data_IF_437121505530
#
_entry.id   IF_437121505530
#
_cell.length_a   1.000
_cell.length_b   1.000
_cell.length_c   1.000
_cell.angle_alpha   90.00
_cell.angle_beta   90.00
_cell.angle_gamma   90.00
#
_symmetry.space_group_name_H-M   'P 1'
#
loop_
_entity.id
_entity.type
_entity.pdbx_description
1 polymer ?
#
# COMPACT_ATOMS: atom_id res chain seq x y z
N UNK A 1 -6.19 9.43 9.76
CA UNK A 1 -7.09 9.87 11.00
C UNK A 1 -6.76 8.58 11.98
N UNK A 2 -6.90 7.32 11.97
CA UNK A 2 -6.97 6.27 12.95
C UNK A 2 -5.82 6.72 14.56
N UNK A 3 -4.52 6.47 13.84
CA UNK A 3 -3.71 6.62 14.93
C UNK A 3 -3.91 7.97 15.70
N UNK A 4 -4.40 8.81 15.33
CA UNK A 4 -5.06 9.83 16.53
C UNK A 4 -6.19 10.08 17.25
N UNK A 5 -7.43 8.65 16.43
CA UNK A 5 -8.24 8.60 16.91
C UNK A 5 -8.16 7.93 18.10
N UNK A 6 -7.22 6.62 18.25
CA UNK A 6 -6.84 5.32 18.82
C UNK A 6 -5.86 5.89 19.71
N UNK A 7 -5.39 6.85 19.49
CA UNK A 7 -4.66 7.86 20.85
C UNK A 7 -5.52 8.52 21.50
N UNK A 8 -6.41 8.93 21.11
CA UNK A 8 -7.59 9.83 22.20
C UNK A 8 -8.02 8.69 22.69
N UNK A 9 -9.17 7.95 22.31
CA UNK A 9 -10.16 6.48 23.04
C UNK A 9 -8.61 5.96 24.10
N UNK A 10 -7.73 5.84 23.76
CA UNK A 10 -6.63 4.74 24.87
C UNK A 10 -5.83 6.26 25.95
N UNK A 11 -6.10 7.18 25.93
CA UNK A 11 -5.12 8.20 26.54
C UNK A 11 -3.61 7.78 26.69
N UNK A 12 -3.08 7.34 26.06
CA UNK A 12 -1.56 6.12 26.00
C UNK A 12 -0.98 6.50 24.61
N UNK A 13 -0.52 7.84 24.26
CA UNK A 13 -0.08 8.48 23.04
C UNK A 13 1.17 7.38 22.82
N UNK A 14 2.55 7.05 23.89
CA UNK A 14 3.46 6.40 23.86
C UNK A 14 3.40 5.05 23.37
N UNK A 15 2.05 4.32 23.75
CA UNK A 15 1.97 3.00 22.98
C UNK A 15 1.45 2.95 22.10
N UNK A 16 0.56 3.64 21.36
CA UNK A 16 -0.16 4.25 20.07
C UNK A 16 0.88 4.33 19.13
N UNK A 17 2.04 5.18 19.52
CA UNK A 17 3.47 5.43 18.84
C UNK A 17 4.30 4.16 18.59
N UNK A 18 4.17 3.30 19.80
CA UNK A 18 5.58 2.15 19.23
C UNK A 18 4.56 1.37 18.80
N UNK A 19 2.88 1.69 18.49
CA UNK A 19 2.19 0.42 17.32
C UNK A 19 2.57 0.75 16.49
N UNK A 20 2.36 1.89 16.13
CA UNK A 20 2.88 2.39 14.55
C UNK A 20 4.00 2.42 13.98
N UNK A 21 4.82 2.15 14.83
CA UNK A 21 5.93 2.77 14.76
C UNK A 21 6.85 4.11 14.57
N UNK A 22 5.97 4.61 15.15
CA UNK A 22 5.78 6.64 15.24
C UNK A 22 6.57 7.46 16.45
N UNK A 23 6.90 8.50 15.79
CA UNK A 23 7.68 9.38 17.32
C UNK A 23 6.61 9.65 17.99
N UNK A 24 6.57 9.15 19.53
CA UNK A 24 5.33 9.74 20.18
C UNK A 24 5.09 11.44 20.22
N UNK A 25 5.94 12.26 20.22
CA UNK A 25 6.19 13.60 20.07
C UNK A 25 5.18 14.25 18.57
N UNK A 26 5.60 13.33 17.71
CA UNK A 26 4.91 13.80 16.46
C UNK A 26 3.40 13.57 16.85
N UNK A 27 3.04 12.41 17.02
CA UNK A 27 1.61 11.97 17.41
C UNK A 27 0.86 13.21 18.53
N UNK A 28 1.74 13.07 19.30
CA UNK A 28 1.52 14.35 20.31
C UNK A 28 1.10 15.95 19.51
N UNK A 29 1.72 16.23 18.90
CA UNK A 29 1.44 17.20 17.90
C UNK A 29 0.36 17.24 16.65
N UNK A 30 0.25 16.13 16.42
CA UNK A 30 -0.85 15.63 15.35
C UNK A 30 -2.02 15.45 16.22
N UNK A 31 -2.18 15.36 17.20
CA UNK A 31 -3.47 15.56 18.17
C UNK A 31 -3.96 16.80 18.59
N UNK A 32 -2.98 17.86 18.96
CA UNK A 32 -3.20 19.27 19.21
C UNK A 32 -3.66 19.70 18.14
N UNK A 33 -2.51 19.68 16.78
CA UNK A 33 -2.92 20.45 15.83
C UNK A 33 -4.66 19.95 15.43
N UNK A 34 -5.11 18.42 15.36
CA UNK A 34 -6.45 18.38 15.01
C UNK A 34 -7.79 18.85 15.94
N UNK A 35 -6.66 18.73 17.26
CA UNK A 35 -8.03 19.86 18.15
C UNK A 35 -7.71 21.19 18.08
N UNK A 36 -7.12 21.64 17.69
CA UNK A 36 -7.03 23.01 17.30
C UNK A 36 -7.74 23.58 15.95
N UNK A 37 -8.41 22.21 15.21
CA UNK A 37 -9.48 22.89 14.07
C UNK A 37 -7.91 22.99 12.96
N UNK A 38 -6.83 22.86 12.76
CA UNK A 38 -5.91 22.97 12.05
C UNK A 38 -6.20 22.16 10.54
N UNK A 39 -6.97 20.61 11.16
CA UNK A 39 -7.17 19.80 9.99
C UNK A 39 -8.62 19.56 9.99
N UNK A 40 -8.89 20.56 10.54
CA UNK A 40 -10.69 20.99 10.24
C UNK A 40 -11.38 20.15 9.56
N UNK A 41 -12.70 19.07 10.15
CA UNK A 41 -12.93 18.06 9.85
C UNK A 41 -13.12 17.97 8.24
N UNK A 42 -11.87 16.78 8.15
CA UNK A 42 -12.17 16.28 6.56
C UNK A 42 -12.80 15.33 6.99
N UNK A 43 -13.87 15.55 7.13
CA UNK A 43 -15.12 14.97 6.64
C UNK A 43 -14.57 13.36 5.55
N UNK A 44 -14.17 12.40 6.22
CA UNK A 44 -14.32 11.23 5.62
C UNK A 44 -15.36 10.67 4.55
N UNK A 45 -16.23 11.59 5.30
CA UNK A 45 -17.48 11.44 4.23
C UNK A 45 -17.29 11.87 2.67
N UNK A 46 -16.10 13.09 2.42
CA UNK A 46 -16.36 13.76 1.79
C UNK A 46 -15.03 13.57 0.88
N UNK A 47 -14.11 12.44 0.96
CA UNK A 47 -13.19 11.78 0.05
C UNK A 47 -13.85 11.12 -1.02
N UNK A 48 -13.74 11.74 -2.41
CA UNK A 48 -14.23 10.95 -3.68
C UNK A 48 -14.29 9.41 -2.70
N UNK A 49 -15.03 8.61 -2.87
CA UNK A 49 -15.05 7.26 -2.90
C UNK A 49 -14.34 6.79 -3.99
N UNK A 50 -13.65 6.43 -2.80
CA UNK A 50 -12.10 6.05 -4.16
C UNK A 50 -12.64 4.84 -4.71
N UNK A 51 -13.17 4.36 -6.15
CA UNK A 51 -14.12 3.01 -5.73
C UNK A 51 -13.47 2.15 -6.18
N UNK A 52 -13.37 1.83 -4.77
CA UNK A 52 -12.47 0.40 -4.22
C UNK A 52 -13.05 -1.08 -4.53
N UNK A 53 -14.08 -0.57 -5.45
CA UNK A 53 -14.35 -2.14 -6.33
C UNK A 53 -14.03 -1.86 -7.75
N UNK A 54 -14.04 -0.93 -8.18
CA UNK A 54 -13.36 -0.38 -9.25
C UNK A 54 -11.75 -1.03 -9.46
N UNK A 55 -10.99 -0.18 -8.28
CA UNK A 55 -9.65 -0.61 -8.24
C UNK A 55 -9.41 -1.99 -7.73
N UNK A 56 -10.22 -2.71 -7.01
CA UNK A 56 -10.06 -4.12 -6.80
C UNK A 56 -10.10 -4.79 -8.21
N UNK A 57 -11.07 -4.68 -8.87
CA UNK A 57 -11.34 -4.88 -10.34
C UNK A 57 -10.07 -4.79 -11.41
N UNK A 58 -9.73 -3.78 -11.38
CA UNK A 58 -8.01 -3.78 -12.06
C UNK A 58 -7.40 -4.24 -12.16
N UNK A 59 -6.88 -4.71 -10.18
CA UNK A 59 -6.26 -5.00 -9.90
C UNK A 59 -5.95 -6.35 -9.86
N UNK A 60 -7.48 -6.99 -10.29
CA UNK A 60 -7.23 -8.98 -10.42
C UNK A 60 -6.91 -8.79 -12.13
N UNK A 61 -7.42 -7.74 -12.52
CA UNK A 61 -7.44 -7.66 -14.08
C UNK A 61 -5.48 -8.13 -14.09
N UNK A 62 -5.09 -6.96 -13.89
CA UNK A 62 -3.78 -6.45 -14.15
C UNK A 62 -2.95 -7.80 -13.24
N UNK A 63 -3.13 -8.03 -12.45
CA UNK A 63 -2.70 -9.63 -11.93
C UNK A 63 -2.82 -11.04 -12.69
N UNK A 64 -3.82 -11.08 -13.57
CA UNK A 64 -4.32 -11.95 -14.29
C UNK A 64 -3.29 -11.76 -15.50
N UNK A 65 -3.34 -10.94 -15.93
CA UNK A 65 -2.12 -10.11 -17.40
C UNK A 65 -1.22 -10.17 -16.92
N UNK A 66 -0.65 -10.14 -15.89
CA UNK A 66 1.35 -10.16 -15.42
C UNK A 66 1.43 -11.78 -15.25
N UNK A 67 0.50 -12.86 -14.60
CA UNK A 67 0.56 -14.10 -14.19
C UNK A 67 0.47 -15.07 -16.17
N UNK A 68 -0.12 -14.51 -16.70
CA UNK A 68 -0.35 -14.83 -18.27
C UNK A 68 1.46 -14.48 -18.84
N UNK A 69 1.69 -13.13 -18.42
CA UNK A 69 2.71 -12.45 -18.83
C UNK A 69 4.24 -13.40 -18.67
N UNK A 70 4.21 -13.83 -17.25
CA UNK A 70 5.22 -14.39 -16.58
C UNK A 70 5.28 -16.00 -17.25
N UNK A 71 3.82 -16.56 -17.39
CA UNK A 71 3.65 -17.66 -18.03
C UNK A 71 4.51 -17.84 -19.36
N UNK A 72 4.34 -17.00 -20.21
CA UNK A 72 5.15 -17.23 -21.35
C UNK A 72 6.19 -16.68 -21.55
N UNK A 73 7.25 -15.94 -20.81
CA UNK A 73 8.28 -15.37 -20.60
C UNK A 73 8.70 -16.84 -19.85
N UNK A 74 8.19 -17.40 -18.65
CA UNK A 74 8.77 -19.34 -18.89
C UNK A 74 8.61 -19.93 -19.88
N UNK A 75 7.78 -19.85 -20.31
CA UNK A 75 7.89 -20.76 -21.80
C UNK A 75 8.79 -20.93 -22.80
N UNK A 76 9.08 -19.40 -23.05
CA UNK A 76 9.89 -18.91 -23.91
C UNK A 76 11.28 -19.19 -23.41
N UNK A 77 12.22 -18.91 -22.24
CA UNK A 77 13.17 -19.52 -21.26
C UNK A 77 13.13 -20.83 -21.78
N UNK A 78 12.20 -21.56 -21.70
CA UNK A 78 12.48 -23.09 -21.75
C UNK A 78 12.26 -23.56 -23.03
N UNK A 79 11.74 -22.71 -23.99
CA UNK A 79 12.10 -23.55 -25.32
C UNK A 79 13.44 -23.01 -26.02
N UNK A 80 14.13 -21.73 -25.55
CA UNK A 80 15.67 -21.26 -25.49
C UNK A 80 16.52 -22.13 -24.99
N UNK A 81 15.74 -22.65 -24.00
CA UNK A 81 16.82 -23.47 -23.13
C UNK A 81 17.05 -25.07 -23.60
N UNK A 82 16.00 -25.30 -24.46
CA UNK A 82 16.06 -26.59 -25.15
C UNK A 82 16.64 -26.93 -26.79
N UNK A 83 16.40 -25.39 -27.32
CA UNK A 83 16.98 -25.54 -28.53
C UNK A 83 18.44 -24.39 -28.81
N UNK A 84 18.32 -23.44 -27.93
CA UNK A 84 19.58 -22.29 -27.94
C UNK A 84 20.52 -21.97 -26.79
N UNK A 85 21.00 -22.80 -25.96
CA UNK A 85 21.22 -22.71 -24.30
C UNK A 85 22.20 -21.71 -23.92
N UNK A 86 22.67 -21.10 -25.50
CA UNK A 86 23.82 -20.37 -24.90
C UNK A 86 23.36 -18.73 -25.35
N UNK A 87 21.72 -18.30 -25.90
CA UNK A 87 21.22 -17.66 -25.80
C UNK A 87 20.72 -16.75 -24.72
N UNK A 88 20.43 -17.37 -23.68
CA UNK A 88 20.12 -17.45 -22.42
C UNK A 88 21.39 -16.25 -21.33
N UNK A 89 22.22 -16.44 -21.63
CA UNK A 89 23.47 -15.88 -21.32
C UNK A 89 23.50 -14.00 -21.76
N UNK A 90 22.84 -14.03 -22.51
CA UNK A 90 22.90 -12.73 -23.30
C UNK A 90 21.77 -11.91 -22.58
N UNK A 91 20.71 -12.58 -21.61
CA UNK A 91 19.78 -11.97 -21.44
C UNK A 91 19.79 -11.86 -19.75
N UNK A 92 20.59 -11.47 -19.60
CA UNK A 92 20.70 -10.83 -17.76
C UNK A 92 21.03 -9.29 -18.04
#
# INVERSE_FOLDING_TARGET
MQVIKEAQETGKITLVARRYELNPNMVGRWIREYKDGKYGNLDVAGLPDLDTKELAKENEKLKTLLGEKDLEIAILRDLIKKKNPHLLKNLK
#
